data_IF_253767828262
#
_entry.id   IF_253767828262
#
_cell.length_a   1.000
_cell.length_b   1.000
_cell.length_c   1.000
_cell.angle_alpha   90.00
_cell.angle_beta   90.00
_cell.angle_gamma   90.00
#
_symmetry.space_group_name_H-M   'P 1'
#
loop_
_entity.id
_entity.type
_entity.pdbx_description
1 polymer ?
#
# COMPACT_ATOMS: atom_id res chain seq x y z
N UNK A 1 24.50 7.03 -16.26
CA UNK A 1 24.45 6.31 -15.20
C UNK A 1 22.74 6.53 -14.71
N UNK A 2 21.63 5.17 -14.88
CA UNK A 2 20.65 4.51 -14.50
C UNK A 2 20.91 4.99 -12.91
N UNK A 3 19.82 6.10 -12.09
CA UNK A 3 19.92 6.66 -10.61
C UNK A 3 19.68 5.27 -10.07
N UNK A 4 20.30 5.00 -8.84
CA UNK A 4 19.53 3.47 -7.83
C UNK A 4 18.39 3.81 -7.70
N UNK A 5 17.61 4.51 -7.91
CA UNK A 5 16.17 4.73 -7.83
C UNK A 5 15.44 4.53 -9.31
N UNK A 6 15.75 4.55 -9.96
CA UNK A 6 15.51 4.15 -11.82
C UNK A 6 15.01 2.47 -11.68
N UNK A 7 17.02 2.17 -11.35
CA UNK A 7 17.06 0.73 -11.25
C UNK A 7 16.28 -0.10 -10.40
N UNK A 8 16.10 0.46 -9.49
CA UNK A 8 14.99 0.03 -8.36
C UNK A 8 13.36 0.34 -8.62
N UNK A 9 13.62 0.99 -9.22
CA UNK A 9 11.87 1.06 -9.92
C UNK A 9 11.61 0.06 -10.83
N UNK A 10 12.38 -0.29 -12.11
CA UNK A 10 12.74 -1.35 -12.86
C UNK A 10 12.34 -2.91 -12.44
N UNK A 11 13.57 -2.92 -11.81
CA UNK A 11 13.46 -4.18 -11.13
C UNK A 11 11.88 -4.56 -10.17
N UNK A 12 12.18 -3.99 -9.08
CA UNK A 12 10.80 -4.03 -7.96
C UNK A 12 9.45 -3.92 -8.34
N UNK A 13 9.49 -2.79 -9.03
CA UNK A 13 8.05 -2.15 -8.75
C UNK A 13 7.34 -2.03 -10.44
N UNK A 14 5.83 -2.32 -10.43
CA UNK A 14 5.05 -2.83 -11.58
C UNK A 14 5.49 -0.80 -12.79
N UNK A 15 6.32 -1.63 -13.58
CA UNK A 15 7.04 -0.28 -14.04
C UNK A 15 6.75 0.18 -15.67
N UNK A 16 6.38 1.07 -16.34
CA UNK A 16 6.08 1.46 -17.94
C UNK A 16 7.03 1.67 -18.20
N UNK A 17 7.44 1.48 -19.12
CA UNK A 17 8.49 1.68 -20.32
C UNK A 17 8.17 3.53 -20.33
N UNK A 18 9.34 3.94 -19.78
CA UNK A 18 9.55 5.77 -19.98
C UNK A 18 8.94 6.18 -18.73
N UNK A 19 8.90 6.00 -17.48
CA UNK A 19 8.47 5.99 -16.43
C UNK A 19 9.94 6.94 -16.38
N UNK A 20 10.07 7.94 -15.09
CA UNK A 20 11.26 8.26 -14.88
C UNK A 20 10.86 8.61 -12.83
N UNK A 21 11.55 7.50 -12.16
CA UNK A 21 11.65 7.59 -10.63
C UNK A 21 11.88 9.11 -10.12
N UNK A 22 11.41 10.02 -9.08
CA UNK A 22 11.89 11.14 -8.95
C UNK A 22 12.36 10.73 -7.56
N UNK A 23 13.03 11.84 -7.15
CA UNK A 23 13.60 11.98 -5.83
C UNK A 23 12.75 11.66 -4.33
N UNK A 24 13.56 11.06 -3.25
CA UNK A 24 12.72 11.21 -1.66
C UNK A 24 12.31 12.00 -1.97
N UNK A 25 13.14 13.19 -1.52
CA UNK A 25 12.65 14.84 -0.85
C UNK A 25 11.62 14.94 -1.71
N UNK A 26 11.80 14.78 -3.39
CA UNK A 26 10.59 15.55 -3.82
C UNK A 26 9.01 14.76 -4.08
N UNK A 27 8.90 13.34 -3.67
CA UNK A 27 8.35 12.87 -3.14
C UNK A 27 7.53 13.19 -2.25
N UNK A 28 8.43 13.74 -1.24
CA UNK A 28 7.80 13.90 0.32
C UNK A 28 7.19 15.47 -0.01
N UNK A 29 7.37 16.71 -0.82
CA UNK A 29 7.03 17.86 -1.03
C UNK A 29 5.59 17.70 -1.71
N UNK A 30 5.48 16.95 -2.58
CA UNK A 30 4.76 16.82 -3.54
C UNK A 30 3.32 16.21 -3.11
N UNK A 31 3.64 15.28 -1.73
CA UNK A 31 2.72 14.99 -0.97
C UNK A 31 1.79 15.93 -0.20
N UNK A 32 3.08 16.68 0.58
CA UNK A 32 2.74 17.64 1.27
C UNK A 32 2.43 18.75 0.65
N UNK A 33 2.68 19.38 -0.48
CA UNK A 33 1.72 19.93 -1.63
C UNK A 33 0.58 19.91 -2.04
N UNK A 34 0.15 18.65 -2.13
CA UNK A 34 -1.45 18.22 -2.64
C UNK A 34 -2.18 18.26 -1.35
N UNK A 35 -1.75 17.77 0.11
CA UNK A 35 -2.23 17.79 0.73
C UNK A 35 -3.04 19.58 1.21
N UNK A 36 -2.08 19.99 1.48
CA UNK A 36 -2.07 21.77 1.19
C UNK A 36 -2.94 22.35 0.30
N UNK A 37 -2.97 21.58 -0.87
CA UNK A 37 -4.02 22.24 -2.10
C UNK A 37 -5.16 21.56 -1.69
N UNK A 38 -5.21 20.44 -1.65
CA UNK A 38 -6.98 19.65 -1.06
C UNK A 38 -7.57 21.06 0.33
N UNK A 39 -6.81 21.23 0.94
CA UNK A 39 -6.87 21.96 2.16
C UNK A 39 -7.39 23.34 1.75
N UNK A 40 -6.63 23.88 0.95
CA UNK A 40 -6.93 25.12 0.19
C UNK A 40 -7.89 25.58 -0.27
N UNK A 41 -8.95 24.16 -1.05
CA UNK A 41 -9.98 24.05 -1.84
C UNK A 41 -10.76 23.90 -1.02
N UNK A 42 -11.14 23.45 0.45
CA UNK A 42 -11.82 23.00 1.01
C UNK A 42 -12.18 24.27 1.92
N UNK A 43 -10.98 25.12 2.49
CA UNK A 43 -11.47 26.56 3.04
C UNK A 43 -12.36 27.09 1.83
N UNK A 44 -11.41 27.33 0.84
CA UNK A 44 -12.16 28.02 -0.45
C UNK A 44 -13.90 27.87 -0.55
N UNK A 45 -14.40 26.84 -0.69
CA UNK A 45 -15.78 25.99 -0.51
C UNK A 45 -16.67 26.51 0.48
N UNK A 46 -16.06 25.87 1.67
CA UNK A 46 -16.86 26.32 2.64
C UNK A 46 -17.60 27.66 2.93
N UNK A 47 -16.98 28.90 2.20
CA UNK A 47 -17.85 30.05 2.42
C UNK A 47 -17.72 30.73 3.96
N UNK A 48 -18.21 29.43 4.87
CA UNK A 48 -17.96 29.70 6.46
C UNK A 48 -16.68 29.14 6.92
N UNK A 49 -16.33 30.16 8.14
CA UNK A 49 -14.92 30.08 8.70
C UNK A 49 -14.85 29.14 9.66
N UNK A 50 -15.86 28.67 10.66
CA UNK A 50 -16.38 27.67 11.54
C UNK A 50 -16.03 26.31 10.60
N UNK A 51 -16.58 25.85 9.36
CA UNK A 51 -16.18 24.74 8.80
C UNK A 51 -15.05 24.66 8.11
N UNK A 52 -14.43 25.43 7.60
CA UNK A 52 -13.36 25.58 7.44
C UNK A 52 -12.03 25.28 7.94
N UNK A 53 -12.46 25.30 9.92
CA UNK A 53 -11.32 25.16 10.84
C UNK A 53 -12.07 23.91 11.52
N UNK A 54 -13.00 23.30 11.42
CA UNK A 54 -13.91 22.09 12.11
C UNK A 54 -13.16 20.90 11.48
N UNK A 55 -13.27 20.84 9.63
CA UNK A 55 -12.98 19.98 8.93
C UNK A 55 -11.20 19.23 8.85
N UNK A 56 -10.25 20.39 9.13
CA UNK A 56 -8.82 20.75 9.09
C UNK A 56 -8.64 19.63 10.48
N UNK A 57 -9.14 20.23 11.98
CA UNK A 57 -9.40 19.45 13.38
C UNK A 57 -9.88 18.02 13.07
N UNK A 58 -10.66 17.88 12.85
CA UNK A 58 -11.51 16.79 12.82
C UNK A 58 -10.75 15.27 11.66
N UNK A 59 -9.85 15.79 10.93
CA UNK A 59 -9.45 14.79 9.69
C UNK A 59 -7.89 14.15 10.46
N UNK A 60 -7.29 15.29 11.47
CA UNK A 60 -5.94 14.59 12.59
C UNK A 60 -6.45 13.79 13.62
N UNK A 61 -7.37 14.13 13.97
CA UNK A 61 -8.02 13.96 15.24
C UNK A 61 -8.56 11.99 15.05
N UNK A 62 -9.31 12.33 13.98
CA UNK A 62 -9.70 10.93 12.79
C UNK A 62 -8.14 9.78 13.07
N UNK A 63 -7.01 10.41 12.23
CA UNK A 63 -5.93 9.83 12.30
C UNK A 63 -5.36 9.77 13.81
N UNK A 64 -5.18 10.20 14.71
CA UNK A 64 -4.63 10.02 16.06
C UNK A 64 -5.64 8.83 17.24
N UNK A 65 -7.10 9.01 16.93
CA UNK A 65 -7.89 8.24 17.29
C UNK A 65 -7.65 6.49 16.50
N UNK A 66 -7.32 6.42 15.09
CA UNK A 66 -6.55 5.12 14.74
C UNK A 66 -5.13 5.04 14.94
N UNK A 67 -4.22 5.79 15.30
CA UNK A 67 -3.10 5.15 15.72
C UNK A 67 -3.22 5.03 16.95
N UNK A 68 -3.84 5.82 18.22
CA UNK A 68 -4.32 5.05 19.50
C UNK A 68 -5.15 3.49 19.56
N UNK A 69 -6.13 3.60 18.75
CA UNK A 69 -7.03 2.58 18.42
C UNK A 69 -6.76 1.27 17.36
N UNK A 70 -5.01 1.02 16.72
CA UNK A 70 -4.84 0.81 15.80
C UNK A 70 -4.99 -0.44 16.00
N UNK A 71 -5.07 -1.57 17.18
CA UNK A 71 -5.36 -2.53 17.54
C UNK A 71 -5.86 -3.77 16.61
N UNK A 72 -6.85 -3.17 16.28
CA UNK A 72 -8.19 -4.21 15.24
C UNK A 72 -7.89 -4.12 13.69
N UNK A 73 -6.96 -3.58 12.87
CA UNK A 73 -6.56 -3.61 11.49
C UNK A 73 -6.71 -4.87 11.18
N UNK A 74 -7.54 -5.52 9.84
CA UNK A 74 -7.56 -6.44 9.38
C UNK A 74 -5.53 -6.27 8.76
N UNK A 75 -5.59 -7.67 8.89
CA UNK A 75 -4.44 -7.96 7.48
C UNK A 75 -4.59 -7.46 6.25
N UNK A 76 -5.49 -6.96 5.33
CA UNK A 76 -5.91 -6.70 4.08
C UNK A 76 -5.68 -5.18 4.17
N UNK A 77 -6.46 -4.09 5.63
CA UNK A 77 -6.03 -2.83 5.61
C UNK A 77 -4.18 -2.52 5.54
N UNK A 78 -3.48 -3.50 6.43
CA UNK A 78 -2.34 -3.50 7.16
C UNK A 78 -1.27 -3.34 5.75
N UNK A 79 -1.85 -4.70 4.85
CA UNK A 79 -1.17 -4.87 3.78
C UNK A 79 -1.19 -3.54 2.74
N UNK A 80 -2.52 -3.11 2.60
CA UNK A 80 -2.81 -1.59 1.71
C UNK A 80 -1.96 -0.88 2.16
N UNK A 81 -1.87 -0.42 3.51
CA UNK A 81 -1.29 0.79 3.86
C UNK A 81 0.44 0.46 4.05
N UNK A 82 1.09 -0.46 3.97
CA UNK A 82 2.22 -1.02 4.12
C UNK A 82 3.02 -0.67 2.18
N UNK A 83 2.09 -1.25 1.45
CA UNK A 83 2.11 -0.65 -0.27
C UNK A 83 2.50 0.72 -0.54
N UNK A 84 1.20 1.24 0.10
CA UNK A 84 1.28 2.76 -0.38
C UNK A 84 2.50 3.58 0.33
N UNK A 85 2.82 3.38 1.60
CA UNK A 85 3.85 3.80 2.50
C UNK A 85 5.47 3.32 1.52
N UNK A 86 5.15 2.42 0.80
CA UNK A 86 6.94 1.95 0.10
C UNK A 86 6.53 2.27 -1.62
N UNK A 87 5.56 2.80 -1.90
CA UNK A 87 5.25 3.19 -3.20
C UNK A 87 6.48 4.60 -3.53
N UNK A 88 6.80 4.44 -5.57
CA UNK A 88 7.57 5.59 -5.74
C UNK A 88 6.67 6.13 -6.51
N UNK A 89 6.97 7.78 -6.72
CA UNK A 89 6.35 8.45 -7.65
C UNK A 89 7.40 8.98 -8.71
N UNK A 90 6.58 8.60 -9.90
CA UNK A 90 7.28 8.66 -10.91
C UNK A 90 6.33 9.50 -11.70
N UNK A 91 7.63 10.31 -12.70
CA UNK A 91 6.81 11.45 -13.83
C UNK A 91 6.86 10.11 -15.26
N UNK A 92 5.36 10.24 -15.18
CA UNK A 92 5.10 9.50 -16.80
C UNK A 92 5.42 10.41 -18.18
N UNK A 93 5.53 9.32 -19.25
CA UNK A 93 5.59 9.89 -20.41
C UNK A 93 4.81 11.19 -20.87
N UNK A 94 3.61 11.15 -20.31
CA UNK A 94 2.81 12.06 -20.33
C UNK A 94 2.64 13.24 -19.84
N UNK A 95 3.57 13.53 -18.84
CA UNK A 95 4.43 14.33 -18.17
C UNK A 95 3.41 14.47 -17.14
N UNK A 96 2.24 13.50 -16.59
CA UNK A 96 1.83 13.72 -15.26
C UNK A 96 2.53 12.62 -14.29
N UNK A 97 2.37 12.75 -13.07
CA UNK A 97 3.15 12.04 -11.70
C UNK A 97 2.05 11.10 -10.98
N UNK A 98 2.50 10.08 -11.28
CA UNK A 98 1.62 8.75 -10.74
C UNK A 98 2.37 7.87 -9.87
N UNK A 99 2.04 7.45 -9.10
CA UNK A 99 2.50 6.37 -7.74
C UNK A 99 2.54 4.26 -7.93
N UNK A 100 3.90 4.13 -8.50
CA UNK A 100 3.74 2.96 -8.97
C UNK A 100 4.39 2.10 -7.57
N UNK A 101 3.78 0.91 -7.42
CA UNK A 101 3.33 -0.30 -6.02
C UNK A 101 4.76 -1.45 -6.45
N UNK A 102 4.73 -2.01 -5.26
CA UNK A 102 6.12 -2.91 -5.76
C UNK A 102 5.43 -4.28 -6.28
N UNK A 103 5.85 -5.04 -7.28
CA UNK A 103 5.42 -6.13 -7.65
C UNK A 103 4.55 -7.41 -6.64
N UNK A 104 5.46 -7.17 -5.82
CA UNK A 104 5.08 -8.14 -4.34
C UNK A 104 3.71 -7.62 -3.68
N UNK A 105 3.50 -5.83 -3.81
CA UNK A 105 2.84 -5.50 -2.52
C UNK A 105 1.50 -5.49 -2.41
N UNK A 106 0.60 -5.61 -1.64
CA UNK A 106 -0.77 -6.28 -1.87
C UNK A 106 -1.50 -5.83 -2.62
N UNK A 107 -1.70 -4.40 -2.83
CA UNK A 107 -2.26 -3.59 -3.80
C UNK A 107 -2.33 -4.61 -5.45
N UNK A 108 -0.96 -4.54 -6.07
CA UNK A 108 -0.92 -5.57 -6.89
C UNK A 108 -1.05 -6.86 -6.76
N UNK A 109 -0.76 -7.74 -5.22
CA UNK A 109 -0.77 -9.21 -5.48
C UNK A 109 -2.55 -9.50 -5.07
N UNK A 110 -3.08 -8.56 -4.90
CA UNK A 110 -4.94 -8.68 -4.25
C UNK A 110 -5.59 -9.40 -5.91
N UNK A 111 -6.75 -10.57 -5.61
CA UNK A 111 -7.07 -11.07 -7.45
C UNK A 111 -5.99 -11.21 -8.07
N UNK A 112 -4.74 -11.98 -7.69
CA UNK A 112 -3.97 -12.04 -8.75
C UNK A 112 -3.27 -13.59 -8.43
N UNK A 113 -2.45 -14.03 -9.31
CA UNK A 113 -1.36 -14.86 -9.65
C UNK A 113 0.06 -14.84 -8.85
N UNK A 114 0.14 -14.93 -7.85
CA UNK A 114 1.27 -14.69 -7.16
C UNK A 114 1.84 -16.57 -6.89
N UNK A 115 3.01 -16.60 -6.35
CA UNK A 115 3.91 -17.55 -6.08
C UNK A 115 4.40 -18.29 -5.05
N UNK A 116 3.86 -18.92 -4.40
CA UNK A 116 4.06 -19.00 -2.59
C UNK A 116 5.36 -19.41 -2.22
N UNK A 117 5.40 -18.90 -1.42
CA UNK A 117 7.32 -18.65 -0.60
C UNK A 117 7.41 -20.08 -0.21
N UNK A 118 6.40 -20.82 0.74
CA UNK A 118 6.62 -21.88 0.87
C UNK A 118 6.96 -23.40 -0.24
N UNK A 119 5.77 -23.79 -0.60
CA UNK A 119 5.79 -24.83 -1.55
C UNK A 119 5.95 -24.58 -3.39
N UNK A 120 6.04 -22.82 -3.40
CA UNK A 120 6.83 -22.51 -4.82
C UNK A 120 5.79 -22.58 -6.18
N UNK A 121 4.77 -23.26 -5.78
CA UNK A 121 3.41 -23.26 -6.89
C UNK A 121 3.10 -21.85 -6.65
N UNK A 122 2.36 -21.76 -8.18
CA UNK A 122 1.49 -20.66 -8.37
C UNK A 122 0.06 -20.82 -8.11
N UNK A 123 -0.74 -19.79 -7.07
CA UNK A 123 -2.07 -20.07 -6.99
C UNK A 123 -2.62 -18.47 -6.90
N UNK A 124 -4.06 -18.56 -6.96
CA UNK A 124 -4.81 -17.45 -6.93
C UNK A 124 -5.13 -16.92 -5.64
N UNK A 125 -4.69 -15.20 -5.05
CA UNK A 125 -4.89 -14.93 -3.91
C UNK A 125 -6.47 -14.85 -3.66
N UNK A 126 -6.87 -15.79 -2.72
CA UNK A 126 -8.45 -15.27 -2.80
C UNK A 126 -8.85 -15.07 -1.32
N UNK A 127 -7.33 -14.78 -0.56
CA UNK A 127 -7.75 -14.37 1.16
C UNK A 127 -6.74 -13.16 1.27
N UNK A 128 -6.93 -11.92 2.28
CA UNK A 128 -5.71 -11.28 2.76
C UNK A 128 -4.46 -11.90 3.24
N UNK A 129 -4.99 -12.55 4.26
CA UNK A 129 -4.01 -13.39 4.61
C UNK A 129 -2.99 -13.92 3.97
N UNK A 130 -3.19 -14.87 2.14
CA UNK A 130 -2.88 -15.55 1.40
C UNK A 130 -1.44 -14.20 0.58
N UNK A 131 -2.43 -13.25 0.30
CA UNK A 131 -2.13 -11.87 -0.31
C UNK A 131 -0.70 -11.86 0.28
N UNK A 132 -0.96 -11.58 1.81
CA UNK A 132 -0.06 -10.30 2.65
C UNK A 132 1.33 -11.19 2.95
N UNK A 133 1.09 -12.74 3.23
CA UNK A 133 2.09 -14.11 3.53
C UNK A 133 3.00 -14.23 2.40
N UNK A 134 2.33 -14.37 1.20
CA UNK A 134 2.23 -14.73 0.17
C UNK A 134 2.33 -16.42 0.41
N UNK A 135 1.74 -16.88 0.91
CA UNK A 135 1.46 -18.43 1.20
C UNK A 135 0.30 -19.02 0.61
N UNK A 136 0.02 -20.06 0.14
CA UNK A 136 -1.32 -20.44 -0.23
C UNK A 136 -1.92 -21.73 1.19
N UNK A 137 -3.32 -21.23 0.57
CA UNK A 137 -4.09 -22.55 1.83
C UNK A 137 -3.91 -23.95 1.57
N UNK A 138 -3.49 -24.11 0.15
CA UNK A 138 -3.62 -25.75 -0.53
C UNK A 138 -3.19 -26.66 0.16
N UNK A 139 -2.25 -26.43 0.85
CA UNK A 139 -0.97 -27.74 1.18
C UNK A 139 -0.71 -27.73 2.76
N UNK A 140 -0.79 -28.71 3.49
CA UNK A 140 -0.56 -28.73 4.70
C UNK A 140 0.76 -28.16 5.68
N UNK A 141 1.63 -27.86 4.65
CA UNK A 141 2.80 -27.30 5.34
C UNK A 141 2.60 -25.89 4.78
N UNK A 142 1.66 -25.64 4.06
CA UNK A 142 1.64 -24.08 4.02
C UNK A 142 0.71 -23.26 5.15
N UNK A 143 -0.47 -23.84 5.25
CA UNK A 143 -1.18 -24.07 6.22
C UNK A 143 -0.31 -23.49 7.70
N UNK A 144 -0.05 -24.62 7.71
CA UNK A 144 0.80 -24.96 9.11
C UNK A 144 1.81 -23.52 9.36
N UNK A 145 2.79 -23.42 8.16
CA UNK A 145 3.72 -21.96 8.25
C UNK A 145 3.02 -20.55 8.13
N UNK A 146 1.50 -20.79 7.85
CA UNK A 146 1.07 -19.68 7.75
C UNK A 146 0.57 -19.59 8.70
N UNK A 147 0.08 -20.63 9.51
CA UNK A 147 -0.80 -20.44 11.22
C UNK A 147 0.23 -19.58 12.40
N UNK A 148 1.65 -20.64 12.13
CA UNK A 148 2.95 -20.62 12.67
C UNK A 148 3.44 -18.86 13.00
N UNK A 149 2.80 -18.35 11.49
CA UNK A 149 3.48 -16.78 11.44
C UNK A 149 2.21 -15.65 12.06
N UNK A 150 0.85 -16.28 12.06
CA UNK A 150 -0.12 -14.91 11.70
C UNK A 150 -0.65 -15.73 13.30
N UNK A 151 -0.16 -16.39 13.83
CA UNK A 151 -0.39 -17.28 15.89
C UNK A 151 -2.23 -17.30 15.86
N UNK A 152 -2.30 -18.12 14.53
CA UNK A 152 -3.75 -18.37 14.56
C UNK A 152 -3.94 -20.42 14.76
N UNK A 153 -5.04 -21.07 15.10
CA UNK A 153 -4.75 -22.62 14.68
C UNK A 153 -4.85 -22.60 13.23
N UNK A 154 -4.20 -24.38 12.91
CA UNK A 154 -4.17 -24.28 11.66
C UNK A 154 -5.51 -24.59 10.78
N UNK A 155 -6.83 -25.45 11.82
CA UNK A 155 -7.89 -25.48 11.57
C UNK A 155 -8.90 -24.17 10.90
N UNK A 156 -8.16 -23.19 10.97
CA UNK A 156 -9.10 -21.92 10.64
C UNK A 156 -8.73 -21.77 9.19
N UNK A 157 -7.83 -22.17 8.79
CA UNK A 157 -7.46 -22.28 7.08
C UNK A 157 -7.71 -23.45 6.28
N UNK A 158 -7.86 -24.17 6.80
CA UNK A 158 -8.77 -25.67 6.26
C UNK A 158 -10.07 -25.17 6.07
N UNK A 159 -10.48 -24.17 4.79
CA UNK A 159 -12.12 -24.28 4.54
C UNK A 159 -12.71 -25.31 3.27
#
# INVERSE_FOLDING_TARGET
MLSDRQYKLETEYKFKKGDQAKSVFFQKVYGIGIALFIFLIIIFVSGEPVVAVLIPLAIPSIYIYRAIFRRNESWGDRGRRESHETAILVKTKDGSYDYRFRKDSFIVLFNSSSKCKVCKQKFKTESSLECYFQICTKNEKCIESLAKISGDKPSNFRS
#
